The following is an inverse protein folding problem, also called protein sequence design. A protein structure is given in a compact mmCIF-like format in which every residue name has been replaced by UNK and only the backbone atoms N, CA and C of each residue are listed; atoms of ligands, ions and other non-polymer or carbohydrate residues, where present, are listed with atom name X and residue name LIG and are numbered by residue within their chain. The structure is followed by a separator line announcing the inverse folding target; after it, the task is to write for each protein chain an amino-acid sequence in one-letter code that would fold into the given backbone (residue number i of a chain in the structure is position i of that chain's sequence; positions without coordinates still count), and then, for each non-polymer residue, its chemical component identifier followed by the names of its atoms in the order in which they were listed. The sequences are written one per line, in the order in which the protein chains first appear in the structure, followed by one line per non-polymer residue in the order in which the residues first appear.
data_IF_508077563371
#
_entry.id   IF_508077563371
#
_cell.length_a   1.000
_cell.length_b   1.000
_cell.length_c   1.000
_cell.angle_alpha   90.00
_cell.angle_beta   90.00
_cell.angle_gamma   90.00
#
_symmetry.space_group_name_H-M   'P 1'
#
loop_
_entity.id
_entity.type
_entity.pdbx_description
1 polymer ?
#
# COMPACT_ATOMS: atom_id res chain seq x y z
N UNK A 1 -11.90 -26.49 32.06
CA UNK A 1 -12.13 -24.99 31.58
C UNK A 1 -11.40 -25.33 30.58
N UNK A 2 -11.92 -24.85 29.39
CA UNK A 2 -10.60 -24.72 28.28
C UNK A 2 -9.44 -23.05 28.38
N UNK A 3 -8.55 -23.21 28.37
CA UNK A 3 -7.68 -22.07 28.71
C UNK A 3 -7.92 -21.44 27.84
N UNK A 4 -7.73 -19.38 28.37
CA UNK A 4 -8.12 -18.67 27.57
C UNK A 4 -6.03 -18.17 26.05
N UNK A 5 -6.42 -18.23 25.29
CA UNK A 5 -5.69 -18.04 24.65
C UNK A 5 -5.15 -16.62 24.29
N UNK A 6 -4.12 -15.87 24.89
CA UNK A 6 -3.17 -14.63 24.19
C UNK A 6 -2.90 -14.93 22.66
N UNK A 7 -3.97 -13.83 21.66
CA UNK A 7 -3.50 -13.83 20.57
C UNK A 7 -3.06 -12.35 20.10
N UNK A 8 -1.98 -11.53 19.42
CA UNK A 8 -1.48 -10.26 19.66
C UNK A 8 -0.81 -10.46 18.14
N UNK A 9 -1.97 -9.62 16.94
CA UNK A 9 -1.71 -8.92 15.85
C UNK A 9 -0.98 -7.92 15.70
N UNK A 10 0.39 -8.15 15.10
CA UNK A 10 1.17 -6.73 14.86
C UNK A 10 0.40 -6.12 13.84
N UNK A 11 0.12 -4.36 13.69
CA UNK A 11 -0.19 -4.10 12.69
C UNK A 11 -1.58 -3.81 12.17
N UNK A 12 -1.96 -2.35 11.73
CA UNK A 12 -3.82 -2.41 11.63
C UNK A 12 -3.75 -2.27 10.23
N UNK A 13 -2.87 -2.93 9.32
CA UNK A 13 -3.22 -2.99 8.08
C UNK A 13 -4.08 -3.59 7.42
N UNK A 14 -4.06 -3.76 6.39
CA UNK A 14 -5.60 -5.37 5.42
C UNK A 14 -5.26 -6.52 6.21
N UNK A 15 -4.24 -6.85 6.38
CA UNK A 15 -3.71 -8.41 6.74
C UNK A 15 -4.20 -8.12 8.23
N UNK A 16 -3.49 -7.08 9.18
CA UNK A 16 -3.90 -7.46 10.71
C UNK A 16 -5.37 -6.94 10.35
N UNK A 17 -5.70 -6.43 10.14
CA UNK A 17 -7.47 -5.81 10.28
C UNK A 17 -8.53 -7.22 10.07
N UNK A 18 -7.84 -7.58 9.03
CA UNK A 18 -8.28 -9.59 8.13
C UNK A 18 -8.14 -10.60 9.48
N UNK A 19 -7.04 -10.30 10.32
CA UNK A 19 -6.53 -11.71 11.16
C UNK A 19 -7.62 -11.25 12.30
N UNK A 20 -7.63 -10.28 12.79
CA UNK A 20 -8.41 -10.07 14.08
C UNK A 20 -9.58 -10.16 13.57
N UNK A 21 -10.68 -9.72 13.05
CA UNK A 21 -11.51 -9.94 12.47
C UNK A 21 -11.77 -11.42 12.28
N UNK A 22 -10.65 -12.13 11.20
CA UNK A 22 -10.92 -13.91 11.53
C UNK A 22 -10.96 -14.59 12.99
N UNK A 23 -10.08 -13.84 14.00
CA UNK A 23 -9.82 -14.53 15.29
C UNK A 23 -11.05 -14.65 16.41
N UNK A 24 -11.91 -13.19 15.94
CA UNK A 24 -13.23 -12.41 16.72
C UNK A 24 -14.14 -14.18 15.94
N UNK A 25 -14.71 -13.94 14.88
CA UNK A 25 -15.37 -14.66 14.44
C UNK A 25 -15.09 -16.87 14.73
N UNK A 26 -13.63 -16.92 15.09
CA UNK A 26 -13.75 -17.72 15.66
C UNK A 26 -14.18 -18.46 17.21
N UNK A 27 -14.48 -20.04 16.89
CA UNK A 27 -15.22 -20.26 17.93
C UNK A 27 -14.13 -21.06 19.45
N UNK A 28 -12.74 -20.23 19.63
CA UNK A 28 -11.92 -20.78 20.22
C UNK A 28 -11.68 -19.62 21.39
N UNK A 29 -11.09 -19.92 22.90
CA UNK A 29 -11.32 -19.00 24.12
C UNK A 29 -10.34 -17.99 24.06
N UNK A 30 -9.79 -17.44 22.65
CA UNK A 30 -9.43 -16.25 22.16
C UNK A 30 -9.26 -14.97 22.53
N UNK A 31 -8.60 -14.16 23.19
CA UNK A 31 -8.35 -13.37 23.84
C UNK A 31 -7.31 -12.32 22.47
N UNK A 32 -7.55 -11.28 21.68
CA UNK A 32 -7.01 -10.87 20.95
C UNK A 32 -6.89 -9.61 21.11
N UNK A 33 -5.40 -9.29 21.18
CA UNK A 33 -4.62 -7.45 21.55
C UNK A 33 -4.33 -6.87 19.99
N UNK A 34 -4.73 -6.30 19.51
CA UNK A 34 -4.06 -5.14 18.28
C UNK A 34 -3.46 -4.21 18.45
N UNK A 35 -2.03 -4.20 17.67
CA UNK A 35 -0.77 -3.13 18.34
C UNK A 35 -0.53 -2.86 17.05
N UNK A 36 -0.70 -1.24 17.37
CA UNK A 36 -0.27 -0.54 16.04
C UNK A 36 -0.19 0.78 16.59
N UNK A 37 1.24 1.77 15.60
CA UNK A 37 1.43 2.87 16.01
C UNK A 37 0.67 4.05 16.10
N UNK A 38 -0.18 3.38 14.88
CA UNK A 38 -1.76 4.69 15.34
C UNK A 38 -2.59 4.21 15.62
N UNK A 39 -3.37 4.75 16.02
CA UNK A 39 -5.09 4.22 16.68
C UNK A 39 -6.11 4.05 15.38
N UNK A 40 -5.73 4.19 14.10
CA UNK A 40 -6.57 3.91 13.33
C UNK A 40 -5.50 2.55 11.91
N UNK A 41 -6.49 2.81 11.30
CA UNK A 41 -6.37 1.50 9.96
C UNK A 41 -6.30 2.70 8.81
N UNK A 42 -5.16 2.51 7.80
CA UNK A 42 -5.26 3.43 6.45
C UNK A 42 -5.93 2.87 4.99
N UNK A 43 -6.92 3.46 4.42
CA UNK A 43 -7.14 3.11 2.92
C UNK A 43 -5.55 3.42 2.22
N UNK A 44 -4.77 2.45 2.09
CA UNK A 44 -3.37 2.77 1.58
C UNK A 44 -3.86 3.24 0.06
N UNK A 45 -5.20 2.34 -0.89
CA UNK A 45 -4.64 2.82 -2.04
C UNK A 45 -5.88 3.96 -2.79
N UNK A 46 -6.02 4.83 -1.72
CA UNK A 46 -6.68 6.03 -1.78
C UNK A 46 -5.72 7.07 -1.39
N UNK A 47 -4.78 6.79 -0.99
CA UNK A 47 -3.59 8.15 -0.16
C UNK A 47 -3.52 8.87 -1.53
N UNK A 48 -2.63 9.37 -2.67
CA UNK A 48 -2.71 9.70 -3.48
C UNK A 48 -3.74 10.55 -3.91
N UNK A 49 -5.20 10.06 -3.35
CA UNK A 49 -6.34 10.58 -3.86
C UNK A 49 -6.30 12.36 -3.35
N UNK A 50 -5.77 12.22 -1.88
CA UNK A 50 -5.62 13.63 -1.21
C UNK A 50 -5.27 14.48 -2.13
N UNK A 51 -4.53 14.07 -2.58
CA UNK A 51 -4.10 15.25 -3.45
C UNK A 51 -4.55 16.43 -4.69
N UNK A 52 -5.61 15.65 -4.94
CA UNK A 52 -7.04 15.95 -5.99
C UNK A 52 -7.60 16.31 -5.01
N UNK A 53 -7.68 16.18 -3.76
CA UNK A 53 -9.27 16.90 -2.80
C UNK A 53 -10.29 15.95 -2.89
N UNK A 54 -10.06 14.96 -3.79
CA UNK A 54 -10.91 13.74 -4.05
C UNK A 54 -11.47 12.91 -2.56
N UNK A 55 -10.53 13.05 -1.57
CA UNK A 55 -11.02 12.23 -0.19
C UNK A 55 -10.60 13.08 0.75
N UNK A 56 -11.38 13.00 1.81
CA UNK A 56 -11.05 13.52 2.83
C UNK A 56 -10.52 12.30 4.15
N UNK A 57 -9.86 12.65 5.19
CA UNK A 57 -9.66 11.91 6.31
C UNK A 57 -10.35 10.87 6.48
N UNK A 58 -11.84 10.77 6.47
CA UNK A 58 -12.71 10.02 7.14
C UNK A 58 -13.19 9.06 6.59
N UNK A 59 -12.41 9.08 5.13
CA UNK A 59 -12.87 8.30 3.89
C UNK A 59 -11.19 7.23 3.72
N UNK A 60 -10.06 8.05 3.80
CA UNK A 60 -9.04 6.99 4.26
C UNK A 60 -8.79 6.67 5.60
N UNK A 61 -9.10 7.06 6.65
CA UNK A 61 -8.47 6.66 8.08
C UNK A 61 -9.69 6.02 8.68
N UNK A 62 -9.63 4.89 9.81
CA UNK A 62 -10.89 4.20 10.52
C UNK A 62 -10.40 3.96 11.84
N UNK A 63 -10.88 4.72 12.64
CA UNK A 63 -10.32 4.31 14.21
C UNK A 63 -10.37 3.30 14.31
N UNK A 64 -9.73 2.52 15.06
CA UNK A 64 -9.24 1.06 15.64
C UNK A 64 -10.59 0.76 16.55
N UNK A 65 -11.07 1.75 17.96
CA UNK A 65 -12.15 1.20 18.36
C UNK A 65 -13.57 1.42 18.02
N UNK A 66 -13.83 2.14 16.91
CA UNK A 66 -14.75 2.15 16.01
C UNK A 66 -14.80 1.31 15.08
N UNK A 67 -14.01 0.72 14.59
CA UNK A 67 -13.85 -1.17 13.95
C UNK A 67 -14.35 -2.29 14.57
N UNK A 68 -13.64 -2.18 15.87
CA UNK A 68 -13.69 -3.43 16.82
C UNK A 68 -14.83 -3.19 18.53
N UNK A 69 -14.92 -2.12 18.47
CA UNK A 69 -15.34 -1.90 20.19
C UNK A 69 -14.49 -2.45 20.75
N UNK A 70 -14.83 -3.22 22.10
CA UNK A 70 -14.70 -3.73 23.31
C UNK A 70 -13.64 -5.14 23.09
N UNK A 71 -14.32 -5.78 21.76
CA UNK A 71 -13.83 -7.26 21.47
C UNK A 71 -12.37 -7.43 21.01
N UNK A 72 -11.91 -6.26 20.88
CA UNK A 72 -10.40 -6.07 20.75
C UNK A 72 -9.33 -5.72 21.65
N UNK A 73 -8.19 -5.54 22.10
CA UNK A 73 -7.90 -5.08 22.77
C UNK A 73 -7.14 -3.96 22.00
N UNK A 74 -7.23 -3.05 21.96
CA UNK A 74 -6.38 -2.01 21.28
C UNK A 74 -5.17 -1.49 21.92
N UNK A 75 -3.97 -1.66 21.16
CA UNK A 75 -2.71 -1.03 21.64
C UNK A 75 -2.20 0.19 20.65
N UNK A 76 -1.93 0.98 21.22
CA UNK A 76 -1.15 2.12 20.54
C UNK A 76 0.20 2.58 20.43
N UNK A 77 0.89 1.18 19.88
CA UNK A 77 2.41 1.15 20.32
C UNK A 77 3.29 0.86 19.09
N UNK A 78 4.68 1.38 19.12
CA UNK A 78 5.42 0.91 18.21
C UNK A 78 6.28 -0.20 18.97
N UNK A 79 6.13 -1.69 18.09
CA UNK A 79 6.55 -2.98 17.97
C UNK A 79 8.39 -2.58 18.26
N UNK A 80 9.35 -2.63 18.94
CA UNK A 80 10.62 -2.51 18.82
C UNK A 80 11.31 -3.79 18.25
N UNK A 81 10.90 -4.79 19.16
CA UNK A 81 11.91 -6.21 19.16
C UNK A 81 10.37 -7.38 20.05
N UNK A 82 10.80 -8.64 18.93
CA UNK A 82 9.70 -9.63 19.33
C UNK A 82 10.97 -10.71 19.71
N UNK A 83 10.95 -11.38 21.09
CA UNK A 83 11.42 -11.94 21.56
C UNK A 83 10.75 -13.55 21.51
N UNK A 84 10.77 -14.71 20.62
CA UNK A 84 10.25 -15.89 20.19
C UNK A 84 10.33 -16.73 21.24
N UNK A 85 11.38 -16.88 21.97
CA UNK A 85 11.12 -18.07 22.91
C UNK A 85 10.75 -17.84 24.08
N UNK A 86 11.06 -16.82 24.39
CA UNK A 86 10.25 -16.08 25.52
C UNK A 86 8.31 -15.73 24.95
N UNK A 87 8.27 -16.04 24.02
CA UNK A 87 7.07 -15.61 23.94
C UNK A 87 6.40 -13.83 23.84
N UNK A 88 7.43 -12.96 23.98
CA UNK A 88 7.14 -11.72 24.43
C UNK A 88 7.68 -10.53 22.87
N UNK A 89 6.85 -9.16 23.33
CA UNK A 89 6.58 -8.75 22.78
C UNK A 89 7.21 -6.97 23.31
N UNK A 90 8.23 -6.31 22.79
CA UNK A 90 8.57 -4.95 23.54
C UNK A 90 8.07 -4.11 22.68
N UNK A 91 7.81 -2.94 23.13
CA UNK A 91 7.02 -1.89 22.69
C UNK A 91 7.54 -0.83 23.35
N UNK A 92 7.40 0.21 22.71
CA UNK A 92 7.79 2.10 23.37
C UNK A 92 6.65 2.18 24.38
N UNK A 93 5.60 1.37 24.57
CA UNK A 93 4.29 0.93 26.19
C UNK A 93 4.65 0.30 27.33
N UNK A 94 5.52 -0.78 26.94
CA UNK A 94 5.89 -1.98 28.12
C UNK A 94 5.92 -3.41 26.84
N UNK A 95 5.95 -4.74 27.89
CA UNK A 95 5.94 -5.75 26.93
C UNK A 95 4.56 -6.23 27.15
N UNK A 96 4.42 -7.51 26.43
CA UNK A 96 3.27 -7.73 25.80
C UNK A 96 3.48 -9.62 25.61
N UNK A 97 2.95 -10.25 26.41
CA UNK A 97 3.28 -11.63 26.27
C UNK A 97 1.88 -12.24 25.40
N UNK A 98 2.66 -13.34 24.55
CA UNK A 98 1.73 -14.15 23.69
C UNK A 98 1.59 -15.95 23.79
N UNK A 99 0.53 -16.02 23.27
CA UNK A 99 0.66 -17.85 23.02
C UNK A 99 0.55 -17.96 21.57
N UNK A 100 -0.10 -16.84 21.01
CA UNK A 100 0.25 -17.18 19.40
C UNK A 100 0.24 -15.26 18.96
N UNK A 101 1.52 -15.47 18.08
CA UNK A 101 1.59 -14.05 17.10
C UNK A 101 1.12 -13.98 15.89
N UNK A 102 0.70 -13.04 15.01
CA UNK A 102 0.57 -12.36 13.63
C UNK A 102 0.97 -11.27 13.64
N UNK A 103 2.57 -11.67 12.54
CA UNK A 103 3.23 -10.28 12.43
C UNK A 103 2.70 -9.55 10.94
N UNK A 104 2.47 -8.64 10.95
CA UNK A 104 1.50 -7.73 9.82
C UNK A 104 1.90 -6.57 9.88
N UNK A 105 2.90 -6.20 9.58
CA UNK A 105 3.24 -4.71 9.98
C UNK A 105 3.38 -3.60 8.45
N UNK A 106 3.20 -4.75 7.81
CA UNK A 106 3.60 -4.42 6.21
C UNK A 106 4.46 -4.03 5.93
N UNK A 107 4.48 -2.43 4.94
CA UNK A 107 5.89 -2.12 4.40
C UNK A 107 6.04 -0.89 4.39
N UNK A 108 6.90 -0.05 4.72
CA UNK A 108 7.46 1.70 4.26
C UNK A 108 8.16 1.73 3.00
N UNK A 109 8.34 2.87 2.77
CA UNK A 109 8.65 3.60 1.64
C UNK A 109 10.78 2.84 1.85
N UNK A 110 11.30 3.00 0.42
CA UNK A 110 12.73 2.55 0.93
C UNK A 110 13.62 4.04 0.87
N UNK A 111 13.88 4.27 2.44
CA UNK A 111 14.90 5.42 2.59
C UNK A 111 15.93 5.25 2.00
N UNK A 112 16.54 6.15 1.38
CA UNK A 112 17.98 5.76 0.59
C UNK A 112 19.20 6.33 2.22
N UNK A 113 20.30 5.83 2.28
CA UNK A 113 20.92 6.33 3.25
C UNK A 113 21.56 7.81 2.84
N UNK A 114 20.83 8.73 3.67
CA UNK A 114 21.59 10.16 3.61
C UNK A 114 20.31 11.08 2.77
N UNK A 115 18.63 10.38 2.59
CA UNK A 115 17.90 10.92 2.34
C UNK A 115 17.88 12.67 2.56
N UNK A 116 18.03 13.19 1.90
CA UNK A 116 17.35 15.06 2.19
C UNK A 116 16.38 15.37 3.10
N UNK A 117 16.66 16.21 4.28
CA UNK A 117 15.47 16.70 4.81
C UNK A 117 14.35 17.49 4.08
N UNK A 118 13.08 17.65 4.05
CA UNK A 118 12.12 17.96 3.87
C UNK A 118 11.52 17.22 2.12
N UNK A 119 12.05 16.08 1.95
CA UNK A 119 11.01 15.12 1.11
C UNK A 119 9.67 14.50 1.88
N UNK A 120 8.99 14.85 0.98
CA UNK A 120 7.67 13.65 0.90
C UNK A 120 7.32 12.56 0.73
N UNK A 121 6.40 12.11 1.81
CA UNK A 121 6.01 10.68 1.33
C UNK A 121 4.82 10.44 1.11
N UNK A 122 4.26 9.49 0.53
CA UNK A 122 2.87 9.56 0.48
C UNK A 122 1.96 8.15 0.63
N UNK A 123 2.54 7.42 2.20
CA UNK A 123 2.63 6.21 3.00
C UNK A 123 1.75 6.38 3.58
N UNK A 124 1.64 7.43 4.15
CA UNK A 124 0.33 8.10 5.22
C UNK A 124 -0.04 9.29 4.92
N UNK A 125 -1.24 9.58 5.86
CA UNK A 125 -2.82 10.43 5.64
C UNK A 125 -1.94 11.71 5.78
N UNK A 126 -0.83 11.93 6.75
CA UNK A 126 -0.24 13.08 7.18
C UNK A 126 0.76 13.72 6.01
N UNK A 127 1.51 12.21 6.07
CA UNK A 127 2.74 12.48 4.51
C UNK A 127 1.94 13.25 3.15
N UNK A 128 0.77 12.78 3.49
CA UNK A 128 -0.22 13.10 1.66
C UNK A 128 -0.60 14.23 2.09
N UNK A 129 -1.13 14.65 2.84
CA UNK A 129 -1.91 16.19 3.30
C UNK A 129 -0.41 17.07 3.54
N UNK A 130 0.69 17.12 3.93
CA UNK A 130 1.75 17.86 4.40
C UNK A 130 2.12 18.65 2.49
N UNK A 131 2.27 17.25 1.69
CA UNK A 131 2.48 17.51 0.86
C UNK A 131 1.51 18.04 -0.17
N UNK A 132 0.06 17.49 -0.39
CA UNK A 132 -0.70 19.14 -0.83
C UNK A 132 -1.09 20.25 -0.11
N UNK A 133 -0.82 20.46 1.10
CA UNK A 133 -0.34 21.98 1.90
C UNK A 133 0.83 22.53 0.94
N UNK A 134 2.06 21.87 0.97
CA UNK A 134 2.94 22.11 0.39
C UNK A 134 3.02 22.70 -1.09
N UNK A 135 2.40 22.13 -1.93
CA UNK A 135 1.86 22.43 -3.27
C UNK A 135 0.82 23.37 -2.77
N UNK A 136 -0.14 23.80 -2.30
CA UNK A 136 -1.38 24.50 -2.09
C UNK A 136 -0.43 26.33 -1.84
N UNK A 137 0.71 25.89 -0.94
CA UNK A 137 2.11 27.29 -0.98
C UNK A 137 2.67 27.70 -2.30
N UNK A 138 2.43 27.22 -3.21
CA UNK A 138 3.31 27.26 -4.47
C UNK A 138 4.01 26.14 -4.78
N UNK A 139 5.03 26.15 -5.48
CA UNK A 139 5.78 25.87 -6.77
C UNK A 139 5.24 24.74 -6.93
N UNK A 140 6.68 23.51 -7.50
CA UNK A 140 6.63 22.15 -8.62
C UNK A 140 6.68 21.17 -7.69
N UNK A 141 6.11 20.15 -8.55
CA UNK A 141 6.54 19.03 -8.00
C UNK A 141 7.81 17.75 -8.89
N UNK A 142 8.60 17.62 -7.86
CA UNK A 142 9.31 16.24 -9.10
C UNK A 142 9.38 15.24 -7.80
N UNK A 143 8.07 13.82 -8.50
CA UNK A 143 8.11 13.11 -7.97
C UNK A 143 9.46 11.68 -8.31
N UNK A 144 10.20 11.08 -7.47
CA UNK A 144 11.09 10.17 -7.55
C UNK A 144 10.62 8.69 -7.29
N UNK A 145 10.87 8.27 -8.59
CA UNK A 145 9.84 6.62 -8.47
C UNK A 145 8.31 6.63 -9.56
N UNK A 146 8.73 6.21 -10.83
CA UNK A 146 7.78 5.80 -11.81
C UNK A 146 6.98 4.99 -12.05
N UNK A 147 7.01 4.08 -10.50
CA UNK A 147 5.82 3.43 -10.25
C UNK A 147 4.42 3.66 -10.05
N UNK A 148 3.65 2.67 -9.61
CA UNK A 148 2.04 3.00 -9.49
C UNK A 148 1.96 4.07 -8.73
N UNK A 149 2.49 4.61 -7.36
CA UNK A 149 1.96 5.23 -6.09
C UNK A 149 2.73 6.98 -7.01
N UNK A 150 4.19 6.76 -7.77
CA UNK A 150 4.32 7.77 -8.37
C UNK A 150 3.44 8.57 -9.52
N UNK A 151 2.87 7.94 -10.44
CA UNK A 151 1.94 8.06 -11.18
C UNK A 151 0.86 8.12 -10.33
N UNK A 152 0.44 7.74 -10.14
CA UNK A 152 -0.64 8.25 -8.89
C UNK A 152 -0.88 9.38 -8.27
N UNK A 153 0.32 10.01 -7.69
CA UNK A 153 0.52 10.97 -6.77
C UNK A 153 0.79 12.03 -8.08
N UNK A 154 1.57 12.17 -9.39
CA UNK A 154 1.75 13.03 -10.45
C UNK A 154 0.17 13.31 -10.92
N UNK A 155 -0.48 12.11 -11.14
CA UNK A 155 -1.91 12.95 -11.98
C UNK A 155 -2.88 13.17 -11.08
N UNK A 156 -2.99 12.91 -9.64
CA UNK A 156 -3.76 13.13 -8.59
C UNK A 156 -3.02 14.86 -8.50
N UNK A 157 -2.29 15.38 -8.54
CA UNK A 157 -1.10 16.84 -8.29
C UNK A 157 -2.17 17.53 -9.46
N UNK A 158 -2.07 16.92 -10.71
CA UNK A 158 -2.57 17.30 -11.92
C UNK A 158 -3.79 17.71 -11.82
N UNK A 159 -5.10 16.77 -11.35
CA UNK A 159 -6.04 16.94 -11.37
C UNK A 159 -6.64 17.23 -10.30
N UNK A 160 -5.96 18.18 -8.97
CA UNK A 160 -6.00 18.75 -7.92
C UNK A 160 -5.95 20.27 -8.36
N UNK A 161 -4.60 20.74 -9.04
CA UNK A 161 -3.52 21.86 -9.23
C UNK A 161 -3.86 22.36 -11.05
N UNK A 162 -4.67 21.76 -11.33
CA UNK A 162 -4.93 22.17 -13.01
C UNK A 162 -3.49 22.01 -13.47
N UNK A 163 -3.55 22.12 -14.86
CA UNK A 163 -2.26 22.49 -15.67
C UNK A 163 -1.44 23.11 -15.25
N UNK A 164 0.14 23.56 -15.61
CA UNK A 164 1.04 25.03 -15.53
C UNK A 164 0.52 25.67 -17.10
N UNK A 165 0.50 27.14 -16.80
CA UNK A 165 0.78 27.50 -15.67
C UNK A 165 0.35 27.61 -14.25
N UNK A 166 -1.04 27.56 -14.36
CA UNK A 166 -1.82 27.87 -13.37
C UNK A 166 -1.50 26.88 -11.98
N UNK A 167 -0.83 25.79 -12.77
CA UNK A 167 -0.87 25.12 -11.41
C UNK A 167 0.27 24.48 -11.65
N UNK A 168 1.61 23.02 -10.52
CA UNK A 168 2.70 23.26 -10.31
C UNK A 168 3.07 22.40 -12.28
N UNK A 169 3.96 22.74 -12.09
CA UNK A 169 5.05 22.01 -13.39
C UNK A 169 5.22 20.53 -12.50
N UNK A 170 5.32 19.28 -13.65
CA UNK A 170 5.50 18.01 -12.45
C UNK A 170 6.31 17.07 -13.08
N UNK A 171 7.27 16.68 -12.72
CA UNK A 171 8.33 15.55 -13.21
C UNK A 171 8.33 14.11 -12.90
N UNK A 172 8.28 13.45 -13.10
CA UNK A 172 8.57 12.12 -12.43
C UNK A 172 9.79 11.78 -13.51
N UNK A 173 10.36 11.15 -11.95
CA UNK A 173 11.92 10.74 -12.76
C UNK A 173 11.97 9.00 -11.78
N UNK A 174 12.62 8.31 -12.94
CA UNK A 174 13.11 6.60 -12.55
C UNK A 174 14.36 6.43 -12.67
N UNK A 175 14.96 5.94 -12.45
CA UNK A 175 16.40 5.20 -12.01
C UNK A 175 16.45 4.40 -13.56
N UNK A 176 15.27 3.35 -13.62
CA UNK A 176 14.97 2.49 -15.02
C UNK A 176 15.04 3.27 -16.29
N UNK A 177 15.19 2.79 -17.12
CA UNK A 177 15.34 2.98 -18.35
C UNK A 177 14.07 2.93 -18.86
N UNK A 178 13.03 2.08 -18.36
CA UNK A 178 11.58 2.15 -18.66
C UNK A 178 10.60 1.78 -17.33
N UNK A 179 9.71 2.90 -17.60
CA UNK A 179 8.27 2.53 -16.22
C UNK A 179 7.22 1.66 -16.68
N UNK A 180 6.83 0.81 -15.36
CA UNK A 180 5.40 0.17 -16.29
C UNK A 180 5.94 -0.81 -16.77
N UNK A 181 6.77 -1.26 -16.30
CA UNK A 181 7.16 -2.80 -17.90
C UNK A 181 5.97 -3.70 -17.49
N UNK A 182 5.31 -3.96 -16.20
CA UNK A 182 4.26 -4.69 -15.52
C UNK A 182 2.80 -4.51 -16.66
N UNK A 183 3.02 -3.60 -17.59
CA UNK A 183 2.31 -3.21 -18.09
C UNK A 183 2.18 -3.62 -19.64
N UNK A 184 1.31 -4.44 -20.52
CA UNK A 184 2.04 -4.76 -21.36
C UNK A 184 2.00 -3.38 -22.59
N UNK A 185 2.79 -4.22 -23.99
CA UNK A 185 3.48 -2.92 -24.40
C UNK A 185 2.66 -2.00 -24.89
N UNK A 186 1.49 -2.00 -25.59
CA UNK A 186 0.39 -1.26 -26.18
C UNK A 186 -0.04 -0.28 -25.00
N UNK A 187 -0.77 -1.57 -23.98
CA UNK A 187 -1.85 -0.65 -23.07
C UNK A 187 -0.63 0.58 -22.56
N UNK A 188 0.73 -0.08 -22.68
CA UNK A 188 1.94 0.82 -21.44
C UNK A 188 1.96 2.09 -22.84
N UNK A 189 2.45 1.82 -23.47
CA UNK A 189 2.30 2.86 -24.51
C UNK A 189 1.18 3.97 -24.01
N UNK A 190 0.16 3.76 -24.55
CA UNK A 190 -1.32 4.75 -24.37
C UNK A 190 -1.14 5.12 -22.40
N UNK A 191 -0.78 4.44 -22.20
CA UNK A 191 -0.90 4.98 -20.43
C UNK A 191 0.28 6.06 -20.91
N UNK A 192 1.29 6.02 -20.87
CA UNK A 192 2.55 7.10 -21.37
C UNK A 192 2.03 8.14 -21.88
N UNK A 193 1.09 7.79 -22.90
CA UNK A 193 0.73 8.82 -23.71
C UNK A 193 -0.46 10.13 -22.68
N UNK A 194 -0.71 9.21 -22.44
CA UNK A 194 -2.04 10.09 -21.41
C UNK A 194 -1.45 10.79 -20.07
N UNK A 195 -0.38 10.33 -19.58
CA UNK A 195 0.64 10.86 -18.67
C UNK A 195 1.38 11.95 -19.20
N UNK A 196 1.59 11.87 -20.34
CA UNK A 196 1.93 13.18 -21.20
C UNK A 196 1.34 14.09 -21.94
N UNK A 197 -0.15 13.82 -22.10
CA UNK A 197 -1.19 14.66 -22.37
C UNK A 197 -1.67 15.42 -21.34
N UNK A 198 -1.30 14.76 -19.60
CA UNK A 198 -1.97 14.65 -19.09
C UNK A 198 -0.62 16.17 -18.46
N UNK A 199 0.48 16.82 -18.98
CA UNK A 199 1.16 17.82 -19.02
C UNK A 199 2.14 16.91 -17.86
N UNK A 200 2.55 15.72 -17.79
CA UNK A 200 3.54 15.25 -17.01
C UNK A 200 4.61 14.88 -17.72
N UNK A 201 5.70 15.70 -17.17
CA UNK A 201 7.29 15.09 -18.18
C UNK A 201 7.66 13.79 -16.88
N UNK A 202 7.89 12.69 -17.59
CA UNK A 202 8.34 11.80 -17.77
C UNK A 202 9.90 11.41 -17.85
N UNK A 203 10.85 11.52 -16.90
CA UNK A 203 12.51 11.38 -17.43
C UNK A 203 12.87 10.09 -16.95
N UNK A 204 13.57 9.20 -17.42
CA UNK A 204 13.76 7.67 -17.24
C UNK A 204 15.44 7.13 -17.56
N UNK A 205 15.73 6.55 -16.94
CA UNK A 205 17.12 6.73 -16.70
C UNK A 205 17.71 7.98 -15.94
N UNK A 206 17.13 8.17 -14.74
CA UNK A 206 17.46 9.57 -14.13
C UNK A 206 16.92 9.15 -12.57
N UNK A 207 18.02 9.88 -11.64
CA UNK A 207 17.83 9.84 -10.29
C UNK A 207 18.00 11.28 -9.94
N UNK A 208 17.21 11.29 -8.36
CA UNK A 208 17.36 12.39 -7.50
C UNK A 208 19.22 12.08 -7.06
N UNK A 209 19.87 13.46 -7.22
CA UNK A 209 21.15 13.38 -6.16
C UNK A 209 21.28 14.53 -5.79
N UNK A 210 20.75 15.38 -5.63
CA UNK A 210 20.61 16.38 -4.07
C UNK A 210 19.48 17.28 -4.42
N UNK A 211 18.82 17.08 -3.12
CA UNK A 211 17.99 18.54 -2.57
C UNK A 211 17.89 19.55 -1.37
N UNK A 212 17.73 20.79 -2.08
CA UNK A 212 17.57 21.59 -0.74
C UNK A 212 16.03 22.11 -0.64
N UNK A 213 15.65 21.58 0.97
CA UNK A 213 14.57 22.25 0.85
C UNK A 213 14.40 23.68 1.13
N UNK A 214 15.32 24.46 1.29
CA UNK A 214 14.93 26.02 1.78
C UNK A 214 14.84 26.66 0.46
N UNK A 215 15.94 26.62 -0.26
CA UNK A 215 15.71 26.91 -2.09
C UNK A 215 14.59 26.10 -2.76
N UNK A 216 14.29 24.79 -2.56
CA UNK A 216 13.28 23.79 -2.92
C UNK A 216 13.77 23.53 -4.20
N UNK A 217 15.71 23.62 -4.84
CA UNK A 217 15.97 23.44 -5.61
C UNK A 217 16.35 21.73 -5.43
N UNK A 218 16.09 21.20 -6.62
CA UNK A 218 16.20 19.88 -6.94
C UNK A 218 17.65 19.48 -8.14
N UNK A 219 18.23 18.65 -8.16
CA UNK A 219 19.44 18.29 -8.81
C UNK A 219 19.35 16.83 -9.35
N UNK A 220 18.99 16.77 -10.74
CA UNK A 220 19.07 15.29 -11.35
C UNK A 220 20.50 14.96 -11.54
N UNK A 221 20.09 13.50 -11.18
CA UNK A 221 21.92 12.84 -12.22
C UNK A 221 22.38 13.14 -13.60
N UNK A 222 21.20 13.48 -14.30
CA UNK A 222 21.85 14.08 -15.82
C UNK A 222 22.36 15.61 -15.92
N UNK A 223 22.21 16.26 -14.50
CA UNK A 223 22.73 17.50 -14.64
C UNK A 223 21.60 18.34 -14.74
N UNK A 224 20.21 18.42 -14.97
CA UNK A 224 19.07 18.50 -14.77
C UNK A 224 18.84 19.62 -13.29
N UNK A 225 18.72 20.73 -13.49
CA UNK A 225 18.25 21.54 -12.23
C UNK A 225 16.55 21.98 -11.75
N UNK A 226 16.14 21.70 -11.32
CA UNK A 226 14.62 21.79 -11.17
C UNK A 226 13.85 22.73 -10.23
N UNK A 227 13.91 24.28 -10.29
CA UNK A 227 14.04 25.10 -9.66
C UNK A 227 12.43 25.21 -8.98
N UNK A 228 12.26 25.35 -7.81
CA UNK A 228 11.15 25.57 -6.68
C UNK A 228 10.44 24.20 -6.67
N UNK A 229 10.92 23.32 -6.44
CA UNK A 229 10.47 21.62 -6.40
C UNK A 229 9.97 21.32 -5.26
N UNK A 230 9.22 20.77 -4.66
CA UNK A 230 8.89 19.87 -3.52
C UNK A 230 9.33 18.50 -4.42
N UNK A 231 9.88 17.46 -3.73
CA UNK A 231 10.41 16.50 -3.84
C UNK A 231 9.56 15.30 -3.39
N UNK A 232 8.71 14.49 -3.95
CA UNK A 232 7.73 13.29 -3.45
C UNK A 232 8.56 12.09 -3.90
N UNK A 233 9.27 11.35 -2.47
CA UNK A 233 9.79 10.21 -2.74
C UNK A 233 8.79 8.70 -3.04
N UNK A 234 8.82 8.13 -3.96
CA UNK A 234 7.60 7.10 -4.48
C UNK A 234 9.01 5.68 -5.06
N UNK A 235 10.25 5.66 -4.85
CA UNK A 235 10.76 4.82 -5.62
C UNK A 235 10.59 3.36 -5.18
N UNK A 236 9.62 2.44 -4.66
CA UNK A 236 9.03 1.70 -4.18
C UNK A 236 9.08 1.10 -2.78
N UNK A 237 8.72 0.13 -2.09
CA UNK A 237 8.51 -0.38 -0.91
C UNK A 237 9.55 -1.71 -0.09
N UNK A 238 9.97 -1.21 1.02
CA UNK A 238 10.40 -2.51 1.11
C UNK A 238 9.37 -3.11 3.03
N UNK A 239 9.53 -4.53 3.08
CA UNK A 239 9.16 -4.96 3.88
C UNK A 239 9.14 -3.82 5.39
N UNK A 240 8.63 -3.79 6.51
CA UNK A 240 8.60 -3.40 7.80
C UNK A 240 9.91 -4.04 8.56
N UNK A 241 10.62 -3.44 9.11
CA UNK A 241 11.84 -4.10 10.16
C UNK A 241 11.20 -4.04 11.33
N UNK A 242 11.53 -5.51 11.44
CA UNK A 242 11.11 -6.08 12.88
C UNK A 242 12.29 -6.69 13.89
N UNK A 243 12.66 -6.54 14.34
CA UNK A 243 13.82 -7.36 15.32
C UNK A 243 13.19 -8.72 15.82
N UNK A 244 13.77 -9.61 15.33
CA UNK A 244 13.76 -10.79 16.00
C UNK A 244 14.71 -11.41 17.01
N UNK A 245 14.80 -11.91 18.09
CA UNK A 245 15.40 -12.45 18.78
C UNK A 245 15.33 -13.73 19.64
N UNK A 246 15.88 -14.51 19.70
CA UNK A 246 15.99 -16.16 21.00
C UNK A 246 16.78 -15.61 22.39
N UNK A 247 16.01 -15.24 23.06
CA UNK A 247 16.40 -14.72 24.17
C UNK A 247 17.10 -13.51 23.79
N UNK A 248 18.48 -12.84 23.97
CA UNK A 248 18.87 -11.55 23.63
C UNK A 248 19.45 -11.63 22.36
N UNK A 249 19.52 -12.70 21.86
CA UNK A 249 20.66 -12.88 20.54
C UNK A 249 19.60 -12.74 19.16
N UNK A 250 19.92 -12.23 17.87
CA UNK A 250 19.35 -11.83 17.03
C UNK A 250 18.81 -13.26 16.55
N UNK A 251 17.67 -13.41 15.70
CA UNK A 251 17.72 -14.93 14.95
C UNK A 251 17.65 -14.26 13.78
N UNK A 252 18.71 -15.11 13.15
CA UNK A 252 18.16 -15.40 11.80
C UNK A 252 17.28 -16.04 10.55
N UNK A 253 16.34 -14.87 10.39
CA UNK A 253 15.26 -15.60 9.69
C UNK A 253 15.23 -15.22 8.14
N UNK A 254 15.22 -16.02 7.55
CA UNK A 254 15.70 -15.86 6.08
C UNK A 254 14.63 -14.96 5.70
N UNK A 255 15.50 -13.47 4.87
CA UNK A 255 14.26 -12.85 4.10
C UNK A 255 14.67 -12.49 2.86
N UNK A 256 13.96 -12.07 2.10
CA UNK A 256 14.01 -12.07 0.61
C UNK A 256 14.55 -10.26 0.76
N UNK A 257 15.27 -10.00 -0.62
CA UNK A 257 16.31 -8.76 -0.92
C UNK A 257 15.29 -7.23 -0.50
N UNK A 258 14.08 -7.67 -0.11
CA UNK A 258 13.15 -6.01 -0.27
C UNK A 258 12.39 -6.73 1.57
N UNK A 259 13.52 -7.70 2.10
CA UNK A 259 12.97 -7.62 3.50
C UNK A 259 12.34 -8.68 4.25
N UNK A 260 11.42 -8.93 3.26
CA UNK A 260 10.24 -9.72 3.55
C UNK A 260 10.76 -11.10 4.30
N UNK A 261 9.87 -11.86 5.05
CA UNK A 261 10.35 -13.13 5.81
C UNK A 261 9.89 -13.95 5.14
N UNK A 262 11.13 -14.78 5.00
CA UNK A 262 10.82 -16.64 4.41
C UNK A 262 9.54 -16.68 5.04
N UNK A 263 8.84 -17.44 4.70
CA UNK A 263 7.63 -18.21 5.72
C UNK A 263 7.25 -19.75 5.03
N UNK A 264 7.00 -20.96 6.12
CA UNK A 264 6.17 -22.02 5.29
C UNK A 264 5.25 -21.50 4.56
N UNK A 265 4.31 -22.67 3.84
CA UNK A 265 3.66 -22.36 2.89
C UNK A 265 2.35 -22.90 3.84
N UNK A 266 2.28 -22.34 5.15
CA UNK A 266 1.04 -22.05 5.98
C UNK A 266 1.10 -20.81 6.61
N UNK A 267 2.68 -20.07 6.07
CA UNK A 267 2.63 -18.55 6.82
C UNK A 267 3.52 -18.45 7.92
N UNK A 268 3.22 -19.70 8.66
CA UNK A 268 4.39 -19.72 9.87
C UNK A 268 5.78 -19.27 9.39
N UNK A 269 6.48 -18.90 10.68
CA UNK A 269 7.53 -18.45 10.73
C UNK A 269 8.61 -19.90 10.95
N UNK A 270 9.73 -20.21 10.15
CA UNK A 270 10.37 -21.68 10.77
C UNK A 270 10.80 -21.06 12.13
N UNK A 271 10.88 -22.39 12.52
CA UNK A 271 11.06 -23.03 13.73
C UNK A 271 9.92 -22.23 14.76
N UNK A 272 9.45 -21.55 14.46
CA UNK A 272 7.88 -20.66 15.26
C UNK A 272 6.59 -21.43 14.59
N UNK A 273 6.02 -22.48 15.27
CA UNK A 273 4.60 -22.53 14.36
C UNK A 273 3.72 -21.80 15.25
N UNK A 274 3.73 -21.13 16.12
CA UNK A 274 2.82 -20.28 16.92
C UNK A 274 2.65 -18.71 16.55
N UNK A 275 3.95 -18.47 15.61
CA UNK A 275 4.08 -17.24 14.58
C UNK A 275 3.88 -17.50 13.35
N UNK A 276 2.42 -16.55 13.17
CA UNK A 276 2.29 -15.93 11.61
C UNK A 276 2.86 -14.97 11.03
N UNK A 277 3.37 -15.17 9.89
CA UNK A 277 3.29 -13.37 8.93
C UNK A 277 2.63 -12.89 7.94
N UNK A 278 2.27 -12.40 7.99
CA UNK A 278 1.01 -12.38 6.79
C UNK A 278 1.14 -10.56 6.02
N UNK A 279 0.76 -10.53 5.27
CA UNK A 279 0.67 -9.40 4.07
C UNK A 279 1.48 -9.16 3.42
N UNK A 280 1.91 -7.30 3.36
CA UNK A 280 3.54 -6.84 2.72
C UNK A 280 5.12 -7.71 3.24
N UNK A 281 4.90 -7.93 4.79
CA UNK A 281 5.70 -8.70 5.73
C UNK A 281 6.20 -9.75 4.91
N UNK A 282 5.03 -10.99 4.41
CA UNK A 282 5.62 -12.17 3.78
C UNK A 282 6.06 -12.05 2.64
N UNK A 283 7.45 -13.60 2.72
CA UNK A 283 7.71 -14.15 1.67
C UNK A 283 6.77 -14.88 0.82
N UNK A 284 5.28 -14.40 0.18
CA UNK A 284 4.49 -14.92 -0.57
C UNK A 284 4.85 -15.25 -1.67
N UNK A 285 4.91 -16.76 -2.03
CA UNK A 285 4.89 -17.17 -3.39
C UNK A 285 4.09 -18.01 -4.25
N UNK A 286 4.31 -17.81 -5.55
CA UNK A 286 3.35 -19.12 -6.45
C UNK A 286 4.32 -19.75 -6.64
N UNK A 287 4.54 -21.08 -6.69
CA UNK A 287 5.92 -21.74 -6.82
C UNK A 287 7.27 -20.98 -6.64
N UNK A 288 7.90 -20.91 -7.56
CA UNK A 288 9.44 -20.18 -7.11
C UNK A 288 8.93 -18.52 -7.30
N UNK A 289 8.18 -17.91 -8.03
CA UNK A 289 7.86 -16.54 -8.10
C UNK A 289 7.50 -15.99 -7.56
N UNK A 290 7.97 -14.63 -6.69
CA UNK A 290 7.99 -14.29 -5.59
C UNK A 290 6.72 -13.04 -5.81
N UNK A 291 5.71 -13.13 -4.99
CA UNK A 291 3.98 -12.49 -5.38
C UNK A 291 4.46 -11.18 -5.01
N UNK A 292 3.98 -9.97 -6.02
CA UNK A 292 3.90 -8.65 -5.85
C UNK A 292 3.18 -8.40 -4.65
N UNK A 293 3.51 -7.16 -4.01
CA UNK A 293 2.80 -6.48 -3.01
C UNK A 293 0.99 -6.12 -3.32
N UNK A 294 -0.09 -6.44 -2.90
CA UNK A 294 -1.38 -6.48 -2.96
C UNK A 294 -2.34 -6.51 -2.25
N UNK A 295 -3.31 -5.61 -2.39
CA UNK A 295 -4.25 -5.62 -1.13
C UNK A 295 -4.90 -6.85 -0.73
N UNK A 296 -5.03 -7.51 -2.07
CA UNK A 296 -6.13 -9.10 -1.55
C UNK A 296 -5.29 -10.36 -0.73
N UNK A 297 -3.92 -9.83 -1.74
CA UNK A 297 -2.64 -10.70 -1.22
C UNK A 297 -2.96 -10.56 0.50
N UNK A 298 -2.18 -9.45 0.93
CA UNK A 298 -2.51 -8.93 2.22
C UNK A 298 -3.58 -9.36 3.33
N UNK A 299 -4.93 -8.90 2.50
CA UNK A 299 -6.42 -9.64 3.12
C UNK A 299 -6.10 -11.13 3.09
N UNK A 300 -6.37 -11.67 2.21
CA UNK A 300 -6.23 -12.96 2.23
C UNK A 300 -5.35 -14.01 3.48
N UNK A 301 -4.03 -13.40 3.62
CA UNK A 301 -2.89 -14.05 4.06
C UNK A 301 -3.38 -13.38 5.26
N UNK A 302 -3.76 -12.21 5.87
CA UNK A 302 -4.10 -11.77 7.41
C UNK A 302 -5.55 -12.91 8.03
N UNK A 303 -6.75 -13.35 7.03
CA UNK A 303 -7.00 -14.43 7.18
C UNK A 303 -6.76 -16.18 7.11
N UNK A 304 -5.37 -16.22 6.58
CA UNK A 304 -5.62 -17.85 6.77
C UNK A 304 -4.54 -17.79 7.79
N UNK A 305 -3.21 -16.87 7.85
CA UNK A 305 -2.80 -16.36 9.52
C UNK A 305 -2.87 -17.07 10.71
N UNK A 306 -4.37 -16.14 10.72
CA UNK A 306 -5.39 -15.71 11.86
C UNK A 306 -5.99 -17.69 11.98
N UNK A 307 -6.05 -18.26 10.94
CA UNK A 307 -6.88 -19.22 10.60
C UNK A 307 -6.13 -20.23 11.69
N UNK A 308 -4.45 -20.45 11.20
CA UNK A 308 -3.45 -21.64 11.29
C UNK A 308 -2.83 -20.99 12.43
N UNK A 309 -2.70 -20.24 13.41
CA UNK A 309 -2.41 -19.49 14.22
C UNK A 309 -3.40 -20.16 15.31
N UNK A 310 -4.79 -19.89 14.91
CA UNK A 310 -5.72 -20.48 16.19
C UNK A 310 -6.12 -22.25 15.70
N UNK A 311 -6.16 -22.29 14.95
CA UNK A 311 -5.64 -23.99 14.86
C UNK A 311 -4.08 -24.73 15.60
N UNK A 312 -2.92 -23.92 15.66
CA UNK A 312 -2.18 -24.35 16.32
C UNK A 312 -1.96 -24.51 17.86
N UNK A 313 -3.04 -23.47 18.28
CA UNK A 313 -3.17 -23.42 19.88
C UNK A 313 -4.13 -24.55 20.04
N UNK A 314 -4.93 -24.48 19.49
CA UNK A 314 -6.00 -25.72 19.79
C UNK A 314 -5.52 -27.22 19.31
N UNK A 315 -4.36 -27.78 18.60
CA UNK A 315 -3.82 -29.25 18.46
C UNK A 315 -4.53 -29.31 16.88
N UNK A 316 -4.67 -28.13 16.05
CA UNK A 316 -5.29 -28.51 14.75
C UNK A 316 -4.23 -28.72 13.70
N UNK A 317 -3.91 -29.13 12.65
CA UNK A 317 -3.42 -28.87 11.38
C UNK A 317 -3.48 -27.68 10.76
N UNK A 318 -2.21 -27.21 10.85
CA UNK A 318 -2.10 -26.10 9.58
C UNK A 318 -2.43 -26.08 8.35
N UNK A 319 -2.95 -25.50 7.66
CA UNK A 319 -3.45 -25.57 6.00
C UNK A 319 -2.81 -24.27 5.37
N UNK A 320 -1.87 -24.92 4.34
CA UNK A 320 -1.62 -24.04 3.15
C UNK A 320 -2.12 -22.39 2.90
N UNK A 321 -1.30 -21.35 2.69
CA UNK A 321 -1.92 -20.64 2.04
C UNK A 321 -1.84 -20.73 0.14
N UNK A 322 -2.64 -20.45 -0.48
CA UNK A 322 -2.76 -20.76 -2.20
C UNK A 322 -3.40 -18.74 -2.32
N UNK A 323 -2.50 -18.00 -2.73
CA UNK A 323 -2.52 -16.91 -3.42
C UNK A 323 -3.32 -16.78 -4.51
N UNK A 324 -4.45 -16.22 -4.57
CA UNK A 324 -4.42 -15.62 -6.33
C UNK A 324 -4.59 -14.44 -6.31
N UNK A 325 -3.49 -14.18 -7.47
CA UNK A 325 -3.37 -12.56 -7.71
C UNK A 325 -4.75 -12.44 -8.52
N UNK A 326 -5.56 -11.43 -7.95
CA UNK A 326 -7.24 -10.82 -8.72
C UNK A 326 -6.83 -9.65 -9.68
N UNK A 327 -5.58 -9.83 -10.05
CA UNK A 327 -4.71 -8.30 -10.81
C UNK A 327 -5.11 -7.42 -10.20
N UNK A 328 -4.61 -5.88 -11.04
CA UNK A 328 -4.11 -4.76 -10.59
C UNK A 328 -5.32 -3.78 -11.69
N UNK A 329 -5.75 -2.79 -11.33
CA UNK A 329 -6.19 -1.53 -11.29
C UNK A 329 -5.76 -0.09 -11.17
N UNK A 330 -5.47 0.83 -11.82
CA UNK A 330 -4.36 1.87 -11.62
C UNK A 330 -5.33 3.41 -12.06
N UNK A 331 -5.63 3.74 -11.35
CA UNK A 331 -6.13 4.72 -11.27
C UNK A 331 -5.24 5.87 -11.97
N UNK A 332 -5.54 6.29 -13.07
CA UNK A 332 -5.41 7.18 -14.17
C UNK A 332 -5.92 8.92 -14.03
N UNK A 333 -6.40 9.27 -12.81
CA UNK A 333 -6.84 10.58 -12.90
C UNK A 333 -8.36 9.94 -12.68
N UNK A 334 -9.42 10.80 -13.65
CA UNK A 334 -10.84 10.52 -13.86
C UNK A 334 -11.09 9.25 -14.20
N UNK A 335 -10.15 8.26 -15.11
CA UNK A 335 -10.37 7.34 -15.26
C UNK A 335 -9.44 5.82 -14.76
N UNK A 336 -9.47 4.82 -14.94
CA UNK A 336 -8.21 3.61 -14.87
C UNK A 336 -8.16 3.13 -15.66
N UNK A 337 -7.02 2.00 -15.54
CA UNK A 337 -6.40 0.87 -16.45
C UNK A 337 -6.51 0.04 -15.64
N UNK A 338 -6.18 -1.38 -16.14
CA UNK A 338 -6.20 -2.30 -15.22
C UNK A 338 -6.49 -4.19 -15.64
N UNK A 339 -6.20 -4.64 -15.50
CA UNK A 339 -6.17 -6.29 -15.92
C UNK A 339 -6.37 -7.08 -14.60
N UNK A 340 -7.78 -7.83 -14.96
CA UNK A 340 -8.67 -8.56 -13.36
C UNK A 340 -8.33 -9.63 -13.85
N UNK A 341 -7.97 -10.79 -12.68
CA UNK A 341 -7.91 -12.13 -12.76
C UNK A 341 -6.98 -12.25 -14.09
N UNK A 342 -6.24 -11.69 -14.29
CA UNK A 342 -4.80 -12.51 -15.23
C UNK A 342 -5.18 -11.84 -17.07
N UNK A 343 -6.49 -12.08 -17.41
CA UNK A 343 -6.87 -11.94 -18.42
C UNK A 343 -7.77 -10.75 -19.14
N UNK A 344 -8.66 -10.60 -18.01
CA UNK A 344 -9.66 -9.61 -18.46
C UNK A 344 -9.50 -7.96 -18.08
N UNK A 345 -9.22 -6.76 -19.39
CA UNK A 345 -8.96 -5.53 -19.25
C UNK A 345 -9.95 -4.50 -18.88
N UNK A 346 -9.97 -3.66 -18.30
CA UNK A 346 -10.76 -3.03 -17.18
C UNK A 346 -10.18 -1.41 -17.88
N UNK A 347 -10.96 -0.70 -18.37
CA UNK A 347 -10.80 0.79 -18.85
C UNK A 347 -11.78 1.65 -18.16
N UNK A 348 -11.27 2.85 -18.04
CA UNK A 348 -12.95 3.89 -17.59
C UNK A 348 -13.18 4.29 -16.33
N UNK A 349 -13.94 5.19 -16.52
CA UNK A 349 -14.81 5.01 -15.08
C UNK A 349 -15.26 3.97 -14.45
N UNK A 350 -15.51 3.15 -15.34
CA UNK A 350 -15.92 1.53 -14.84
C UNK A 350 -15.04 1.02 -13.51
N UNK A 351 -13.32 0.91 -14.51
CA UNK A 351 -12.36 0.03 -13.35
C UNK A 351 -12.34 1.21 -12.45
N UNK A 352 -12.40 2.97 -12.52
CA UNK A 352 -12.03 3.61 -11.33
C UNK A 352 -13.52 3.24 -10.38
N UNK A 353 -14.38 2.86 -10.73
CA UNK A 353 -15.22 2.57 -9.67
C UNK A 353 -15.25 1.31 -9.25
N UNK A 354 -14.72 0.44 -9.63
CA UNK A 354 -14.29 -1.08 -9.62
C UNK A 354 -13.23 -1.16 -8.40
N UNK A 355 -11.91 -0.50 -8.76
CA UNK A 355 -11.11 -0.26 -8.30
C UNK A 355 -11.59 0.49 -6.57
N UNK A 356 -11.83 1.74 -6.53
CA UNK A 356 -12.99 2.11 -5.16
C UNK A 356 -13.54 1.13 -4.21
N UNK A 357 -14.57 0.35 -4.97
CA UNK A 357 -15.61 -0.40 -4.53
C UNK A 357 -14.83 -1.72 -3.90
N UNK A 358 -13.84 -2.06 -4.91
CA UNK A 358 -13.16 -3.04 -4.19
C UNK A 358 -12.25 -3.09 -3.35
N UNK A 359 -11.93 -1.92 -3.14
CA UNK A 359 -10.22 -1.04 -2.12
C UNK A 359 -11.53 -0.94 -0.60
N UNK A 360 -12.37 -0.54 -0.50
CA UNK A 360 -13.13 -0.30 0.60
C UNK A 360 -13.91 -1.30 1.03
N UNK A 361 -14.67 -2.73 0.46
CA UNK A 361 -14.35 -3.66 0.54
C UNK A 361 -13.83 -4.73 1.48
N UNK A 362 -12.73 -4.35 1.20
CA UNK A 362 -11.51 -5.20 2.00
C UNK A 362 -10.55 -4.45 2.84
N UNK A 363 -10.96 -3.14 3.00
CA UNK A 363 -10.70 -2.49 4.32
C UNK A 363 -11.79 -2.60 5.82
N UNK A 364 -12.84 -2.67 4.99
CA UNK A 364 -13.67 -2.13 6.77
C UNK A 364 -14.91 -3.12 6.36
N UNK A 365 -15.39 -3.58 4.33
CA UNK A 365 -16.40 -4.11 4.48
C UNK A 365 -17.68 -3.67 3.48
N UNK A 366 -18.99 -3.72 3.87
CA UNK A 366 -20.15 -3.68 2.88
C UNK A 366 -20.11 -1.93 3.16
N UNK A 367 -20.57 -1.48 3.94
CA UNK A 367 -20.39 0.32 4.66
C UNK A 367 -19.28 0.82 3.89
N UNK A 368 -18.22 0.49 3.94
CA UNK A 368 -17.15 1.60 3.26
C UNK A 368 -17.15 0.93 2.00
N UNK A 369 -17.27 -0.28 1.48
CA UNK A 369 -17.43 -0.18 -0.52
C UNK A 369 -18.34 0.65 -0.70
N UNK A 370 -19.64 0.95 0.01
CA UNK A 370 -20.57 1.81 -0.34
C UNK A 370 -19.99 2.96 -0.42
N UNK A 371 -19.37 3.25 0.63
CA UNK A 371 -18.81 4.68 0.58
C UNK A 371 -17.78 5.28 -0.38
N UNK A 372 -16.96 4.25 -0.54
CA UNK A 372 -15.82 4.56 -1.53
C UNK A 372 -16.72 4.76 -2.90
N UNK A 373 -17.58 3.82 -2.86
CA UNK A 373 -18.48 3.74 -4.64
C UNK A 373 -18.71 5.19 -4.57
N UNK A 374 -19.52 5.94 -3.63
CA UNK A 374 -20.19 7.05 -3.32
C UNK A 374 -19.12 8.23 -4.00
N UNK A 375 -17.99 8.06 -3.15
CA UNK A 375 -16.70 9.13 -3.42
C UNK A 375 -16.26 8.98 -4.99
N UNK A 376 -16.59 7.86 -5.49
CA UNK A 376 -16.03 7.67 -6.84
C UNK A 376 -17.24 8.43 -7.68
N UNK A 377 -18.46 8.59 -7.76
CA UNK A 377 -19.19 9.29 -8.08
C UNK A 377 -19.51 10.65 -7.81
N UNK A 378 -19.10 10.90 -6.82
CA UNK A 378 -18.96 12.70 -7.00
C UNK A 378 -17.84 12.86 -7.82
N UNK A 379 -16.88 12.39 -8.26
CA UNK A 379 -16.19 12.56 -8.95
C UNK A 379 -16.71 12.95 -10.48
N UNK A 380 -17.95 12.55 -10.67
CA UNK A 380 -18.58 12.89 -11.89
C UNK A 380 -19.36 14.73 -12.38
N UNK A 381 -18.80 15.15 -11.02
CA UNK A 381 -19.76 16.61 -10.81
C UNK A 381 -18.49 17.51 -10.67
N UNK A 382 -17.74 17.43 -11.06
CA UNK A 382 -16.18 18.24 -11.30
C UNK A 382 -16.06 17.97 -12.58
N UNK A 383 -15.73 18.86 -13.91
CA UNK A 383 -16.26 18.50 -15.29
C UNK A 383 -14.54 18.27 -15.44
N UNK A 384 -14.28 17.57 -16.49
CA UNK A 384 -12.66 17.10 -16.52
C UNK A 384 -12.10 18.90 -17.11
N UNK A 385 -11.00 18.88 -16.83
CA UNK A 385 -10.26 20.00 -17.64
C UNK A 385 -10.81 19.89 -18.95
N UNK A 386 -11.01 21.21 -19.73
CA UNK A 386 -11.41 21.47 -21.03
C UNK A 386 -10.44 20.69 -21.58
N UNK A 387 -10.06 20.13 -22.80
CA UNK A 387 -9.53 18.82 -23.69
C UNK A 387 -9.33 17.29 -23.39
N UNK A 388 -9.76 17.14 -22.01
CA UNK A 388 -9.27 15.85 -21.81
C UNK A 388 -10.09 14.60 -22.66
N UNK A 389 -9.35 14.18 -23.83
CA UNK A 389 -10.03 13.39 -24.58
C UNK A 389 -10.90 11.97 -23.81
N UNK A 390 -11.41 12.03 -24.56
CA UNK A 390 -12.79 10.54 -24.03
C UNK A 390 -11.79 9.18 -23.70
N UNK A 391 -12.01 8.62 -22.85
CA UNK A 391 -11.30 7.20 -22.68
C UNK A 391 -11.65 6.70 -23.90
N UNK A 392 -10.59 5.94 -24.86
CA UNK A 392 -11.06 4.97 -25.56
C UNK A 392 -12.34 4.09 -25.10
N UNK A 393 -13.08 3.74 -26.06
CA UNK A 393 -14.45 2.64 -26.14
C UNK A 393 -13.46 1.34 -26.20
N UNK A 394 -14.23 0.44 -25.72
CA UNK A 394 -13.86 -0.99 -25.92
C UNK A 394 -13.91 -1.81 -27.19
N UNK A 395 -12.49 -2.35 -27.34
CA UNK A 395 -12.52 -2.39 -28.65
C UNK A 395 -13.58 -3.05 -29.89
N UNK A 396 -13.62 -2.47 -30.85
CA UNK A 396 -14.72 -2.83 -31.70
C UNK A 396 -14.55 -4.25 -32.18
N UNK A 397 -15.05 -5.19 -31.51
CA UNK A 397 -14.95 -6.58 -32.02
C UNK A 397 -15.14 -7.34 -32.90
N UNK A 398 -15.12 -6.25 -34.12
CA UNK A 398 -15.45 -6.30 -35.44
C UNK A 398 -14.13 -5.65 -36.44
N UNK A 399 -13.33 -5.09 -35.70
CA UNK A 399 -12.08 -4.48 -36.41
C UNK A 399 -11.41 -5.55 -36.56
N UNK A 400 -10.51 -5.76 -37.80
CA UNK A 400 -9.57 -7.05 -38.07
C UNK A 400 -8.18 -6.54 -37.22
N UNK A 401 -7.29 -6.99 -36.75
CA UNK A 401 -6.42 -6.61 -36.68
C UNK A 401 -5.20 -6.15 -37.51
N UNK A 402 -4.49 -4.60 -37.37
CA UNK A 402 -3.86 -3.85 -38.45
C UNK A 402 -2.56 -4.86 -38.27
N UNK A 403 -2.25 -4.38 -39.79
CA UNK A 403 -1.73 -5.18 -40.14
C UNK A 403 0.27 -4.80 -39.61
#
# INVERSE_FOLDING_TARGET
MRSLHRVVVVGAGFAGIQAAKTLLRGSGNIEVTLIDRNGYTTMLPVLPDILSGRVERVAVTRDLLAVFGDRVRIRRATVTRVALDDRRIYTDDGLIPYDGLILAAGSRPIEPAGMPPGVHTVDTFEGAQRLRHALEAGGNLCVVGGGYTGLEVALNTRLGFGPAPTGPAITVVDAAPEIMTIVPGDARRRLLERIRDAGVEVRTGTTLTDYNPETKQTVLSDGTVLPDCHVCWAPGMRAAGIELTAGELPVDIPRTRDGRFETGATLQLPGYPEVAVAGDLAAIRSGDELIRRAVNIAFYSGRRAAKNVARYLTGGALRPFRPVDLGWVLPLGTASYGRVFGFLTVSGRFALRLHYLMSGFRHAGAREAFAMYRTAFHLRRRPDPPGAPDPPGPPDPRRPPDP
#
